data_IF_740967876189
#
_entry.id   IF_740967876189
#
_cell.length_a   1.000
_cell.length_b   1.000
_cell.length_c   1.000
_cell.angle_alpha   90.00
_cell.angle_beta   90.00
_cell.angle_gamma   90.00
#
_symmetry.space_group_name_H-M   'P 1'
#
loop_
_entity.id
_entity.type
_entity.pdbx_description
1 polymer ?
#
# COMPACT_ATOMS: atom_id res chain seq x y z
N UNK A 1 -18.72 16.16 -10.61
CA UNK A 1 -18.04 16.16 -9.67
C UNK A 1 -17.18 15.09 -9.16
N UNK A 2 -17.86 14.14 -8.63
CA UNK A 2 -17.05 12.99 -8.22
C UNK A 2 -16.46 11.89 -9.36
N UNK A 3 -17.07 11.94 -10.26
CA UNK A 3 -16.50 11.15 -11.54
C UNK A 3 -15.50 11.94 -12.33
N UNK A 4 -15.84 13.41 -12.41
CA UNK A 4 -14.55 14.24 -12.95
C UNK A 4 -13.37 13.95 -12.14
N UNK A 5 -13.16 14.52 -10.74
CA UNK A 5 -12.34 13.80 -10.07
C UNK A 5 -11.24 13.30 -10.22
N UNK A 6 -12.06 12.19 -10.40
CA UNK A 6 -11.41 10.57 -10.43
C UNK A 6 -11.07 10.51 -12.12
N UNK A 7 -11.19 10.98 -12.90
CA UNK A 7 -10.97 11.05 -14.41
C UNK A 7 -9.99 11.82 -14.76
N UNK A 8 -9.69 13.28 -13.59
CA UNK A 8 -8.30 13.86 -13.71
C UNK A 8 -7.31 13.21 -13.09
N UNK A 9 -8.01 12.60 -11.88
CA UNK A 9 -6.70 11.64 -10.94
C UNK A 9 -6.37 10.48 -11.56
N UNK A 10 -6.68 9.72 -12.59
CA UNK A 10 -6.43 8.85 -13.66
C UNK A 10 -5.37 9.50 -14.26
N UNK A 11 -6.00 10.52 -15.49
CA UNK A 11 -4.82 11.11 -16.30
C UNK A 11 -3.87 11.60 -15.64
N UNK A 12 -3.65 12.08 -14.58
CA UNK A 12 -2.41 12.61 -13.79
C UNK A 12 -1.32 11.49 -13.47
N UNK A 13 -2.18 10.42 -13.00
CA UNK A 13 -1.24 9.05 -12.67
C UNK A 13 -0.59 8.65 -13.87
N UNK A 14 -1.19 8.49 -15.22
CA UNK A 14 -0.96 7.98 -16.63
C UNK A 14 0.25 9.05 -16.95
N UNK A 15 0.33 10.53 -16.57
CA UNK A 15 1.15 11.56 -17.06
C UNK A 15 2.53 11.24 -16.19
N UNK A 16 2.39 11.03 -14.84
CA UNK A 16 3.45 10.82 -14.44
C UNK A 16 4.17 9.36 -14.47
N UNK A 17 3.93 8.20 -15.12
CA UNK A 17 4.29 7.15 -15.59
C UNK A 17 4.83 6.98 -17.17
N UNK A 18 4.32 7.99 -17.96
CA UNK A 18 4.77 8.32 -19.43
C UNK A 18 5.96 7.80 -19.89
N UNK A 19 6.66 8.47 -19.47
CA UNK A 19 8.14 8.10 -19.81
C UNK A 19 8.97 7.25 -18.98
N UNK A 20 8.60 6.26 -18.06
CA UNK A 20 9.12 5.49 -17.15
C UNK A 20 8.88 3.92 -17.95
N UNK A 21 9.26 3.13 -17.14
CA UNK A 21 9.86 1.19 -17.42
C UNK A 21 8.02 0.83 -17.03
N UNK A 22 7.46 1.99 -16.20
CA UNK A 22 6.15 1.25 -15.64
C UNK A 22 4.40 2.14 -16.33
N UNK A 23 5.85 2.59 -17.84
CA UNK A 23 4.11 3.61 -18.45
C UNK A 23 2.98 2.20 -19.17
N UNK A 24 1.60 2.84 -18.76
CA UNK A 24 0.26 1.89 -19.19
C UNK A 24 -0.13 1.66 -20.48
N UNK A 25 -0.77 1.33 -21.06
CA UNK A 25 -1.49 0.76 -21.57
C UNK A 25 -3.32 1.25 -21.40
N UNK A 26 -3.27 0.89 -20.24
CA UNK A 26 -4.43 1.02 -19.60
C UNK A 26 -4.26 1.26 -17.53
N UNK A 27 -5.07 2.29 -16.93
CA UNK A 27 -5.46 2.03 -16.06
C UNK A 27 -6.71 1.46 -15.45
N UNK A 28 -7.21 0.33 -14.73
CA UNK A 28 -8.74 0.36 -13.95
C UNK A 28 -8.24 0.56 -12.36
N UNK A 29 -9.72 1.45 -12.09
CA UNK A 29 -9.51 1.44 -10.61
C UNK A 29 -9.88 0.20 -10.11
N UNK A 30 -9.07 0.09 -8.65
CA UNK A 30 -9.40 -0.57 -7.93
C UNK A 30 -10.26 -0.20 -7.00
N UNK A 31 -11.26 -1.13 -6.64
CA UNK A 31 -12.09 -1.21 -5.15
C UNK A 31 -11.29 -1.56 -3.57
N UNK A 32 -11.89 -1.26 -2.41
CA UNK A 32 -11.10 -1.65 -1.38
C UNK A 32 -10.52 -0.71 -0.11
N UNK A 33 -10.38 0.44 -1.14
CA UNK A 33 -9.62 1.72 -0.23
C UNK A 33 -10.46 2.81 -0.15
N UNK A 34 -9.87 3.77 0.93
CA UNK A 34 -10.74 5.00 1.37
C UNK A 34 -9.72 6.40 1.18
N UNK A 35 -8.42 6.11 1.27
CA UNK A 35 -8.09 7.10 1.60
C UNK A 35 -6.75 7.60 0.49
N UNK A 36 -6.73 6.16 -0.40
CA UNK A 36 -5.90 6.61 -1.65
C UNK A 36 -6.48 6.21 -3.40
N UNK A 37 -5.83 6.94 -4.18
CA UNK A 37 -6.31 6.31 -5.57
C UNK A 37 -5.52 5.45 -5.94
N UNK A 38 -6.13 3.98 -6.57
CA UNK A 38 -5.79 2.68 -6.32
C UNK A 38 -6.15 1.85 -7.97
N UNK A 39 -5.47 1.83 -8.59
CA UNK A 39 -5.68 1.29 -10.26
C UNK A 39 -4.44 0.00 -9.92
N UNK A 40 -5.26 -0.71 -11.00
CA UNK A 40 -4.64 -1.90 -12.11
C UNK A 40 -3.67 -1.23 -13.17
N UNK A 41 -2.82 -1.00 -13.26
CA UNK A 41 -2.38 -0.79 -14.52
C UNK A 41 -1.83 -1.99 -15.40
N UNK A 42 -2.30 -2.03 -16.84
CA UNK A 42 -1.37 -2.81 -17.42
C UNK A 42 -0.54 -1.95 -18.76
N UNK A 43 0.82 -2.77 -18.53
CA UNK A 43 2.26 -2.18 -18.92
C UNK A 43 2.27 -2.47 -20.29
N UNK A 44 2.91 -1.36 -20.82
CA UNK A 44 2.71 -1.40 -22.52
C UNK A 44 4.38 -2.14 -22.51
N UNK A 45 4.82 -2.24 -22.07
CA UNK A 45 5.76 -3.47 -22.04
C UNK A 45 6.14 -4.28 -20.51
N UNK A 46 6.63 -5.35 -21.20
CA UNK A 46 6.46 -6.53 -19.68
C UNK A 46 7.51 -6.25 -19.09
N UNK A 47 7.87 -6.56 -17.47
CA UNK A 47 8.87 -6.45 -17.51
C UNK A 47 10.01 -7.78 -17.33
N UNK A 48 11.22 -7.62 -16.97
CA UNK A 48 12.09 -8.46 -16.75
C UNK A 48 11.70 -9.78 -16.85
N UNK A 49 11.09 -10.16 -15.87
CA UNK A 49 9.82 -11.37 -15.21
C UNK A 49 9.14 -11.53 -16.19
N UNK A 50 8.41 -11.18 -16.96
CA UNK A 50 7.15 -11.41 -17.78
C UNK A 50 5.99 -10.80 -17.25
N UNK A 51 6.27 -9.56 -16.12
CA UNK A 51 4.76 -9.23 -15.29
C UNK A 51 4.50 -8.60 -16.15
N UNK A 52 3.23 -8.06 -16.63
CA UNK A 52 2.30 -7.44 -17.18
C UNK A 52 1.33 -6.67 -16.80
N UNK A 53 0.90 -6.78 -15.40
CA UNK A 53 0.57 -5.71 -14.96
C UNK A 53 0.52 -5.44 -13.47
N UNK A 54 0.82 -4.11 -12.91
CA UNK A 54 1.14 -3.46 -11.48
C UNK A 54 0.03 -2.69 -10.76
N UNK A 55 0.21 -2.53 -9.55
CA UNK A 55 -0.80 -2.27 -8.97
C UNK A 55 0.04 -0.54 -8.73
N UNK A 56 -1.01 0.34 -8.89
CA UNK A 56 -0.14 1.48 -8.65
C UNK A 56 -1.13 2.36 -7.36
N UNK A 57 -0.83 3.17 -6.75
CA UNK A 57 -1.12 3.84 -5.61
C UNK A 57 -0.59 5.19 -5.60
N UNK A 58 -1.58 6.17 -5.60
CA UNK A 58 -1.25 7.42 -5.64
C UNK A 58 -2.37 8.11 -4.35
N UNK A 59 -1.47 8.82 -3.78
CA UNK A 59 -1.55 9.17 -2.07
C UNK A 59 -1.77 11.33 -2.25
N UNK A 60 -3.05 11.51 -2.15
CA UNK A 60 -3.28 13.02 -1.99
C UNK A 60 -3.29 13.21 -0.46
N UNK A 61 -3.09 14.37 -0.34
CA UNK A 61 -3.25 15.16 1.44
C UNK A 61 -4.54 15.58 1.93
N UNK A 62 -5.44 14.23 1.26
CA UNK A 62 -6.96 14.05 2.06
C UNK A 62 -7.19 12.87 1.00
N UNK A 63 -8.18 12.47 1.74
CA UNK A 63 -8.79 11.06 1.91
C UNK A 63 -9.62 10.79 0.70
N UNK A 64 -9.34 9.94 -0.59
CA UNK A 64 -9.74 9.88 -1.84
C UNK A 64 -11.29 9.54 -1.99
N UNK A 65 -11.89 8.88 -1.14
CA UNK A 65 -13.68 8.65 -0.93
C UNK A 65 -13.95 10.25 0.07
N UNK A 66 -13.38 11.04 0.51
CA UNK A 66 -13.84 12.13 1.26
C UNK A 66 -13.03 12.98 1.23
N UNK A 67 -12.92 14.39 0.26
CA UNK A 67 -11.52 15.15 -0.20
C UNK A 67 -11.56 16.27 0.53
N UNK A 68 -12.43 16.72 1.61
CA UNK A 68 -13.26 17.27 2.87
C UNK A 68 -12.39 17.02 4.09
N UNK A 69 -12.14 15.50 3.87
CA UNK A 69 -10.97 15.07 4.95
C UNK A 69 -9.57 15.07 4.82
N UNK A 70 -8.94 16.01 5.53
CA UNK A 70 -7.04 16.23 5.11
C UNK A 70 -6.60 15.05 5.79
N UNK A 71 -5.74 14.46 5.18
CA UNK A 71 -5.20 13.17 5.61
C UNK A 71 -3.57 14.05 5.06
N UNK A 72 -2.74 13.69 5.85
CA UNK A 72 -0.71 14.29 5.16
C UNK A 72 -0.48 13.03 4.23
N UNK A 73 0.48 13.45 3.51
CA UNK A 73 1.05 12.65 2.30
C UNK A 73 1.72 11.78 3.10
N UNK A 74 2.32 12.32 4.08
CA UNK A 74 3.64 11.01 4.83
C UNK A 74 3.86 9.96 5.19
N UNK A 75 1.93 9.27 5.41
CA UNK A 75 1.91 7.77 5.00
C UNK A 75 2.35 7.45 3.86
N UNK A 76 2.59 7.97 2.77
CA UNK A 76 3.37 7.30 1.68
C UNK A 76 4.45 6.96 2.26
N UNK A 77 5.34 7.79 2.54
CA UNK A 77 7.03 7.61 2.86
C UNK A 77 7.04 6.08 4.14
N UNK A 78 6.27 6.30 5.39
CA UNK A 78 6.07 5.51 6.37
C UNK A 78 5.43 3.72 5.33
N UNK A 79 4.55 3.82 4.07
CA UNK A 79 4.51 2.77 3.79
C UNK A 79 5.89 2.33 2.83
N UNK A 80 6.26 3.45 2.17
CA UNK A 80 7.47 2.68 1.21
C UNK A 80 8.37 2.25 1.69
N UNK A 81 8.71 2.90 3.20
CA UNK A 81 9.92 2.70 4.00
C UNK A 81 9.41 1.02 4.75
N UNK A 82 8.42 0.68 5.54
CA UNK A 82 8.45 -0.21 6.10
C UNK A 82 8.09 -1.53 4.84
N UNK A 83 7.76 -1.43 3.72
CA UNK A 83 7.28 -2.11 2.60
C UNK A 83 8.78 -2.68 1.54
N UNK A 84 10.00 -1.35 1.62
CA UNK A 84 11.43 -1.98 0.82
C UNK A 84 11.50 -2.88 2.26
N UNK A 85 11.94 -2.67 3.12
CA UNK A 85 12.62 -3.26 4.69
C UNK A 85 12.28 -4.68 4.91
N UNK A 86 10.62 -5.37 4.49
CA UNK A 86 10.12 -6.07 4.28
C UNK A 86 10.22 -6.92 2.83
N UNK A 87 10.49 -6.18 2.11
CA UNK A 87 11.39 -7.27 1.25
C UNK A 87 12.60 -8.27 1.31
N UNK A 88 13.06 -7.95 2.61
CA UNK A 88 14.56 -8.75 3.45
C UNK A 88 13.31 -10.07 4.12
N UNK A 89 11.95 -10.02 4.55
CA UNK A 89 11.39 -10.79 5.31
C UNK A 89 10.48 -11.94 4.30
N UNK A 90 11.14 -13.22 4.54
CA UNK A 90 10.91 -14.25 3.68
C UNK A 90 8.92 -14.29 3.83
N UNK A 91 8.12 -14.41 2.83
CA UNK A 91 7.16 -15.66 2.76
C UNK A 91 7.07 -16.86 3.81
N UNK A 92 5.75 -16.64 4.06
CA UNK A 92 5.51 -17.70 4.91
C UNK A 92 4.68 -19.12 4.52
N UNK A 93 4.84 -20.02 4.39
CA UNK A 93 4.03 -21.33 3.62
C UNK A 93 3.39 -22.17 4.57
N UNK A 94 2.29 -22.79 4.80
CA UNK A 94 1.67 -23.51 5.49
C UNK A 94 0.66 -23.91 5.05
N UNK A 95 0.88 -25.47 4.54
CA UNK A 95 -0.20 -26.32 4.15
C UNK A 95 -0.78 -25.59 3.11
N UNK A 96 0.02 -25.71 1.92
CA UNK A 96 -0.20 -24.71 0.30
C UNK A 96 -0.95 -23.17 0.65
N UNK A 97 -0.83 -22.46 1.52
CA UNK A 97 -0.83 -21.32 1.81
C UNK A 97 0.30 -20.35 2.01
N UNK A 98 0.66 -19.91 1.21
CA UNK A 98 1.90 -18.76 0.96
C UNK A 98 1.49 -17.22 1.40
N UNK A 99 1.67 -16.66 2.32
CA UNK A 99 1.49 -15.41 2.93
C UNK A 99 2.79 -14.67 2.66
N UNK A 100 2.78 -13.30 2.11
CA UNK A 100 4.02 -12.64 1.93
C UNK A 100 3.05 -11.01 1.32
N UNK A 101 4.41 -10.35 1.99
CA UNK A 101 3.81 -9.04 1.23
C UNK A 101 4.08 -8.39 -0.38
N UNK A 102 3.28 -7.01 -0.82
CA UNK A 102 3.52 -7.00 -2.40
C UNK A 102 5.17 -6.62 -2.24
N UNK A 103 5.36 -6.27 -3.68
CA UNK A 103 7.09 -6.05 -3.96
C UNK A 103 6.57 -4.27 -3.95
N UNK A 104 7.53 -3.56 -3.67
CA UNK A 104 7.13 -2.24 -4.12
C UNK A 104 8.18 -2.23 -5.16
N UNK A 105 8.16 -1.65 -6.07
CA UNK A 105 8.86 -1.69 -7.52
C UNK A 105 9.59 -0.21 -8.00
N UNK A 106 9.04 0.76 -7.35
CA UNK A 106 8.75 2.40 -7.39
C UNK A 106 8.18 3.10 -6.11
N UNK A 107 8.61 4.19 -5.76
CA UNK A 107 8.04 5.13 -5.55
C UNK A 107 8.83 6.78 -5.96
N UNK A 108 7.81 7.47 -6.43
CA UNK A 108 8.61 8.83 -6.62
C UNK A 108 7.70 9.61 -5.77
N UNK A 109 8.66 10.38 -4.97
CA UNK A 109 8.30 11.33 -4.04
C UNK A 109 7.24 12.77 -4.45
N UNK A 110 7.72 13.19 -6.02
CA UNK A 110 7.53 14.23 -6.66
C UNK A 110 6.19 14.11 -7.06
N UNK A 111 5.56 12.55 -6.87
CA UNK A 111 3.81 12.49 -7.12
C UNK A 111 3.16 11.54 -6.33
N UNK A 112 3.94 11.51 -5.51
CA UNK A 112 3.40 10.52 -4.43
C UNK A 112 2.79 9.48 -4.72
N UNK A 113 3.49 8.56 -5.75
CA UNK A 113 3.02 7.83 -6.54
C UNK A 113 3.82 6.26 -6.14
N UNK A 114 3.40 5.34 -5.75
CA UNK A 114 3.75 3.72 -5.61
C UNK A 114 3.50 2.83 -6.77
N UNK A 115 4.38 2.29 -7.05
CA UNK A 115 4.32 1.04 -7.83
C UNK A 115 4.47 -0.28 -7.02
N UNK A 116 3.62 -1.14 -7.37
CA UNK A 116 3.60 -2.44 -6.31
C UNK A 116 3.47 -3.54 -7.40
N UNK A 117 3.89 -4.98 -7.26
CA UNK A 117 3.87 -6.07 -7.58
C UNK A 117 2.11 -6.46 -7.63
N UNK A 118 1.27 -6.79 -9.17
CA UNK A 118 0.24 -7.30 -8.83
C UNK A 118 0.16 -8.90 -8.56
N UNK A 119 -1.09 -9.16 -8.16
CA UNK A 119 -1.52 -10.65 -7.87
C UNK A 119 -2.64 -10.92 -9.00
N UNK A 120 -2.75 -10.77 -9.68
CA UNK A 120 -3.80 -10.97 -11.39
C UNK A 120 -4.58 -11.86 -10.53
N UNK A 121 -5.91 -11.77 -10.50
CA UNK A 121 -6.61 -12.78 -10.11
C UNK A 121 -6.61 -13.11 -9.08
N UNK A 122 -6.41 -12.42 -8.41
CA UNK A 122 -6.31 -12.34 -6.74
C UNK A 122 -8.05 -11.62 -6.08
N UNK A 123 -8.73 -12.04 -5.17
CA UNK A 123 -9.86 -11.46 -4.34
C UNK A 123 -9.55 -11.07 -3.16
N UNK A 124 -9.60 -9.65 -2.82
CA UNK A 124 -9.68 -9.67 -1.23
C UNK A 124 -10.44 -10.39 -0.34
N UNK A 125 -9.88 -10.68 0.93
CA UNK A 125 -10.47 -11.34 2.14
C UNK A 125 -12.05 -11.04 1.88
N UNK A 126 -12.15 -9.67 2.26
CA UNK A 126 -13.57 -9.58 2.44
C UNK A 126 -14.72 -9.92 1.60
N UNK A 127 -14.59 -9.67 0.48
CA UNK A 127 -15.29 -10.04 -0.93
C UNK A 127 -15.11 -11.68 -1.22
N UNK A 128 -13.90 -12.37 -0.43
CA UNK A 128 -14.07 -14.02 -1.05
C UNK A 128 -14.09 -14.41 0.27
N UNK A 129 -14.77 -14.36 1.24
CA UNK A 129 -15.27 -14.56 2.63
C UNK A 129 -17.07 -14.18 2.64
N UNK A 130 -17.43 -12.75 1.83
CA UNK A 130 -18.69 -12.67 2.03
C UNK A 130 -19.54 -13.45 0.79
N UNK A 131 -18.87 -13.91 -0.35
CA UNK A 131 -18.89 -14.46 -1.39
C UNK A 131 -19.02 -16.25 -1.16
N UNK A 132 -18.43 -16.74 -0.56
CA UNK A 132 -17.67 -17.72 -0.02
C UNK A 132 -18.11 -18.65 1.11
N UNK A 133 -19.02 -18.13 2.16
CA UNK A 133 -19.21 -18.33 3.65
C UNK A 133 -19.37 -19.82 3.52
N UNK A 134 -20.75 -19.80 3.02
CA UNK A 134 -21.19 -20.79 3.12
C UNK A 134 -20.58 -22.49 2.60
N UNK A 135 -19.34 -21.91 1.62
CA UNK A 135 -18.98 -23.35 1.36
C UNK A 135 -17.07 -23.25 2.11
N UNK A 136 -16.87 -22.42 2.98
CA UNK A 136 -16.01 -22.42 3.65
C UNK A 136 -16.07 -23.46 4.89
N UNK A 137 -15.25 -24.49 5.00
CA UNK A 137 -15.01 -25.78 5.82
C UNK A 137 -14.22 -25.17 6.84
N UNK A 138 -14.27 -25.53 8.27
CA UNK A 138 -13.54 -25.64 9.55
C UNK A 138 -11.63 -25.49 9.15
N UNK A 139 -11.91 -26.82 8.55
CA UNK A 139 -9.98 -26.83 7.89
C UNK A 139 -9.65 -25.71 7.33
N UNK A 140 -10.50 -25.15 6.12
CA UNK A 140 -10.13 -24.81 5.70
C UNK A 140 -9.68 -23.00 6.28
N UNK A 141 -10.54 -22.74 6.95
CA UNK A 141 -10.15 -21.78 7.59
C UNK A 141 -8.97 -21.36 8.88
N UNK A 142 -9.03 -22.89 9.39
CA UNK A 142 -7.99 -23.08 10.23
C UNK A 142 -6.01 -23.07 9.61
N UNK A 143 -6.18 -24.02 8.65
CA UNK A 143 -4.87 -23.77 7.53
C UNK A 143 -4.70 -22.32 7.17
N UNK A 144 -5.35 -21.54 6.74
CA UNK A 144 -5.58 -19.77 6.32
C UNK A 144 -5.14 -19.10 7.78
N UNK A 145 -5.94 -19.25 9.06
CA UNK A 145 -5.59 -18.90 9.87
C UNK A 145 -4.07 -19.23 10.78
N UNK A 146 -3.50 -20.01 10.42
CA UNK A 146 -2.29 -21.08 10.81
C UNK A 146 -1.48 -20.18 10.00
N UNK A 147 -1.44 -20.22 8.28
CA UNK A 147 -0.44 -19.41 7.50
C UNK A 147 -0.46 -17.85 8.07
N UNK A 148 -1.17 -17.27 8.56
CA UNK A 148 -1.33 -15.86 8.65
C UNK A 148 -0.51 -15.82 10.24
N UNK A 149 -1.23 -16.67 10.64
CA UNK A 149 -0.44 -16.42 12.20
C UNK A 149 0.85 -16.73 12.35
N UNK A 150 1.50 -17.70 11.26
CA UNK A 150 2.61 -17.99 11.24
C UNK A 150 3.75 -16.54 10.69
N UNK A 151 3.33 -16.30 9.14
CA UNK A 151 3.51 -14.82 8.96
C UNK A 151 3.94 -13.82 10.17
N UNK A 152 2.61 -13.59 10.78
CA UNK A 152 2.28 -12.60 11.68
C UNK A 152 3.32 -12.52 12.86
N UNK A 153 3.65 -13.68 13.75
CA UNK A 153 5.08 -14.16 14.30
C UNK A 153 6.44 -14.15 13.82
N UNK A 154 6.62 -14.08 12.54
CA UNK A 154 8.16 -13.95 11.38
C UNK A 154 8.13 -12.75 11.54
N UNK A 155 7.37 -12.23 11.10
CA UNK A 155 7.17 -10.33 11.43
C UNK A 155 7.78 -9.66 12.51
N UNK A 156 7.11 -10.10 13.81
CA UNK A 156 7.14 -9.72 14.66
C UNK A 156 8.58 -9.91 15.80
N UNK A 157 9.25 -11.10 15.39
CA UNK A 157 10.22 -11.69 15.77
C UNK A 157 11.55 -10.95 14.46
N UNK A 158 11.08 -10.99 13.22
CA UNK A 158 11.88 -9.79 12.41
C UNK A 158 12.23 -8.44 13.14
N UNK A 159 11.03 -7.97 13.40
CA UNK A 159 11.08 -6.59 13.71
C UNK A 159 11.39 -5.85 15.10
N UNK A 160 11.58 -7.24 15.60
CA UNK A 160 12.55 -7.20 17.14
C UNK A 160 13.86 -7.64 17.23
N UNK A 161 14.65 -7.91 16.07
CA UNK A 161 15.62 -8.37 15.73
C UNK A 161 16.44 -7.37 15.53
N UNK A 162 17.80 -7.31 16.09
CA UNK A 162 18.74 -6.04 16.44
C UNK A 162 19.00 -5.17 15.31
N UNK A 163 19.78 -5.97 13.84
CA UNK A 163 19.24 -5.51 12.46
C UNK A 163 18.30 -4.29 12.68
N UNK A 164 16.84 -4.43 12.65
CA UNK A 164 16.18 -3.40 12.35
C UNK A 164 15.82 -2.67 13.54
N UNK A 165 16.51 -2.02 14.85
CA UNK A 165 16.47 -1.31 15.36
C UNK A 165 16.45 0.24 14.98
N UNK A 166 17.10 0.47 13.96
CA UNK A 166 17.88 2.42 13.33
C UNK A 166 15.84 1.80 12.46
N UNK A 167 15.70 0.74 11.90
CA UNK A 167 14.41 1.08 10.94
C UNK A 167 13.11 1.40 11.96
N UNK A 168 13.18 0.59 13.18
CA UNK A 168 12.15 0.65 13.88
C UNK A 168 11.79 2.30 14.80
N UNK A 169 13.81 2.85 14.99
CA UNK A 169 13.59 4.08 15.30
C UNK A 169 12.83 5.03 14.52
N UNK A 170 13.28 4.92 13.28
CA UNK A 170 12.86 5.74 11.73
C UNK A 170 11.29 5.86 11.64
N UNK A 171 10.80 4.85 12.36
CA UNK A 171 9.33 4.66 12.22
C UNK A 171 8.42 4.97 13.34
N UNK A 172 9.07 5.43 14.41
CA UNK A 172 8.02 5.71 15.47
C UNK A 172 7.95 7.41 15.37
N UNK A 173 8.32 8.14 14.06
CA UNK A 173 7.98 9.46 13.57
C UNK A 173 8.63 11.14 14.09
N UNK A 174 8.85 11.52 13.43
CA UNK A 174 9.18 13.00 14.22
C UNK A 174 8.37 13.18 15.19
N UNK A 175 8.42 13.58 16.56
CA UNK A 175 7.33 14.12 17.40
C UNK A 175 6.61 15.06 17.00
N UNK A 176 5.88 15.32 16.84
CA UNK A 176 5.35 16.88 16.52
C UNK A 176 5.60 17.92 17.05
N UNK A 177 6.12 19.03 16.91
CA UNK A 177 6.43 20.23 16.56
C UNK A 177 5.09 20.41 18.05
N UNK A 178 5.75 20.33 19.18
CA UNK A 178 4.76 20.88 19.98
C UNK A 178 4.55 22.65 19.83
N UNK A 179 3.63 22.70 18.86
CA UNK A 179 3.34 24.39 18.54
C UNK A 179 2.80 24.74 19.99
N UNK A 180 3.69 25.74 20.81
CA UNK A 180 4.45 26.96 21.30
C UNK A 180 3.17 27.76 20.65
N UNK A 181 2.24 27.62 20.99
CA UNK A 181 1.14 29.46 20.53
C UNK A 181 2.49 30.18 20.98
N UNK A 182 2.96 31.21 20.75
CA UNK A 182 3.55 32.26 21.29
C UNK A 182 3.14 32.94 22.22
N UNK A 183 3.59 33.32 23.38
CA UNK A 183 2.88 34.02 24.81
C UNK A 183 2.21 35.32 24.03
N UNK A 184 1.08 35.62 24.04
CA UNK A 184 0.77 37.02 24.01
C UNK A 184 0.96 37.75 25.33
N UNK A 185 1.99 38.41 24.99
CA UNK A 185 2.54 39.38 25.82
C UNK A 185 1.90 40.58 25.13
N UNK A 186 1.00 41.63 26.87
CA UNK A 186 0.39 43.46 26.45
C UNK A 186 -0.62 43.52 25.24
N UNK A 187 -1.02 44.32 25.63
CA UNK A 187 -0.97 45.59 26.86
C UNK A 187 -2.39 46.37 27.13
N UNK A 188 -2.67 46.78 28.34
CA UNK A 188 -3.45 48.03 28.81
C UNK A 188 -4.71 48.31 28.62
#
# INVERSE_FOLDING_TARGET
MATEVQDEMKTKVENSLKDGPYRCTSLKKLSGGTANFVYRGTLATPLSDGTTTVVIKHTEGYVAQSPGFKLATTRCDYEQTILTALSTLPPATHTNITVQTPTMHLFSPSTNTQIYSDLPSSLDLKTYVLNHASSLTHPQCKRLGHALGLWTRNFHSWAQADEQKALVENMKGVGGDSGEVPGGSGEV
#
